data_IF_983009807839
#
_entry.id   IF_983009807839
#
_cell.length_a   1.000
_cell.length_b   1.000
_cell.length_c   1.000
_cell.angle_alpha   90.00
_cell.angle_beta   90.00
_cell.angle_gamma   90.00
#
_symmetry.space_group_name_H-M   'P 1'
#
loop_
_entity.id
_entity.type
_entity.pdbx_description
1 polymer ?
#
# COMPACT_ATOMS: atom_id res chain seq x y z
N UNK A 1 26.81 -7.55 -29.11
CA UNK A 1 26.98 -6.30 -29.42
C UNK A 1 25.63 -5.71 -30.25
N UNK A 2 25.10 -6.60 -30.88
CA UNK A 2 23.39 -6.53 -31.71
C UNK A 2 22.68 -6.65 -30.20
N UNK A 3 22.71 -7.61 -29.63
CA UNK A 3 21.52 -8.08 -28.42
C UNK A 3 21.62 -6.69 -27.45
N UNK A 4 22.49 -5.77 -27.23
CA UNK A 4 22.10 -4.78 -25.58
C UNK A 4 21.74 -3.13 -27.13
N UNK A 5 21.39 -3.16 -28.42
CA UNK A 5 20.59 -2.84 -29.32
C UNK A 5 19.41 -3.19 -29.17
N UNK A 6 19.17 -4.34 -28.97
CA UNK A 6 17.87 -4.62 -28.87
C UNK A 6 17.18 -4.30 -27.58
N UNK A 7 17.63 -4.59 -26.35
CA UNK A 7 17.58 -4.73 -25.46
C UNK A 7 16.41 -2.90 -25.08
N UNK A 8 17.93 -2.17 -25.45
CA UNK A 8 17.61 -0.47 -25.08
C UNK A 8 16.65 -0.14 -26.16
N UNK A 9 16.40 -0.66 -27.01
CA UNK A 9 15.07 -0.12 -28.33
C UNK A 9 13.80 -1.04 -27.06
N UNK A 10 13.65 -2.12 -27.08
CA UNK A 10 12.21 -2.73 -26.20
C UNK A 10 12.22 -1.68 -25.03
N UNK A 11 13.17 -1.50 -24.21
CA UNK A 11 12.64 -0.90 -22.98
C UNK A 11 12.34 0.80 -23.37
N UNK A 12 12.74 1.05 -24.36
CA UNK A 12 12.36 2.92 -24.99
C UNK A 12 10.96 2.59 -25.21
N UNK A 13 10.74 1.39 -25.96
CA UNK A 13 9.02 1.39 -26.32
C UNK A 13 8.12 0.87 -25.18
N UNK A 14 8.22 0.15 -24.13
CA UNK A 14 7.93 0.24 -23.15
C UNK A 14 7.35 1.26 -22.15
N UNK A 15 8.71 2.28 -21.98
CA UNK A 15 8.79 3.49 -21.38
C UNK A 15 7.41 4.60 -22.55
N UNK A 16 7.63 4.48 -23.48
CA UNK A 16 6.97 5.16 -24.54
C UNK A 16 5.58 5.07 -24.50
N UNK A 17 4.85 3.85 -24.27
CA UNK A 17 3.81 3.14 -24.19
C UNK A 17 3.55 3.59 -22.44
N UNK A 18 4.26 3.45 -21.51
CA UNK A 18 3.47 4.08 -20.10
C UNK A 18 3.18 5.58 -20.14
N UNK A 19 4.37 5.92 -21.04
CA UNK A 19 4.08 7.81 -20.81
C UNK A 19 2.51 8.05 -21.47
N UNK A 20 2.29 7.61 -22.83
CA UNK A 20 1.21 7.63 -23.44
C UNK A 20 0.14 6.81 -22.82
N UNK A 21 -0.15 6.63 -21.27
CA UNK A 21 -0.92 5.90 -20.77
C UNK A 21 -1.40 4.44 -20.87
N UNK A 22 -1.29 3.76 -22.58
CA UNK A 22 -1.18 2.63 -22.85
C UNK A 22 -0.74 1.89 -22.51
N UNK A 23 -1.04 1.33 -20.60
CA UNK A 23 -0.58 0.14 -20.22
C UNK A 23 -1.02 -1.39 -20.42
N UNK A 24 -1.76 -1.35 -21.69
CA UNK A 24 -1.81 -2.92 -22.12
C UNK A 24 -0.56 -2.77 -23.42
N UNK A 25 -0.33 -2.16 -24.08
CA UNK A 25 0.80 -1.93 -25.69
C UNK A 25 1.75 -1.98 -24.41
N UNK A 26 2.09 -1.47 -23.32
CA UNK A 26 3.34 -1.15 -22.56
C UNK A 26 3.34 -3.24 -21.91
N UNK A 27 2.28 -2.92 -21.79
CA UNK A 27 2.69 -5.33 -21.05
C UNK A 27 3.10 -5.83 -21.83
N UNK A 28 2.79 -6.04 -23.04
CA UNK A 28 2.93 -6.77 -24.41
C UNK A 28 4.41 -6.73 -24.42
N UNK A 29 4.91 -5.43 -24.83
CA UNK A 29 6.27 -5.35 -24.81
C UNK A 29 7.08 -5.33 -23.71
N UNK A 30 6.25 -5.47 -22.69
CA UNK A 30 7.43 -6.33 -21.64
C UNK A 30 7.41 -7.49 -21.81
N UNK A 31 6.49 -8.11 -21.77
CA UNK A 31 6.19 -9.74 -22.14
C UNK A 31 7.69 -9.99 -23.20
N UNK A 32 7.49 -9.79 -24.20
CA UNK A 32 7.84 -9.79 -24.90
C UNK A 32 9.20 -9.20 -24.90
N UNK A 33 10.08 -8.51 -24.33
CA UNK A 33 11.49 -8.43 -23.58
C UNK A 33 11.70 -9.43 -22.83
N UNK A 34 10.71 -10.26 -21.58
CA UNK A 34 11.71 -11.10 -20.73
C UNK A 34 11.75 -12.21 -21.79
N UNK A 35 10.86 -12.43 -22.53
CA UNK A 35 11.09 -13.85 -23.34
C UNK A 35 12.26 -13.76 -24.07
N UNK A 36 13.01 -12.76 -24.26
CA UNK A 36 13.98 -11.92 -25.03
C UNK A 36 15.45 -12.83 -24.40
N UNK A 37 15.23 -12.34 -22.79
CA UNK A 37 16.47 -12.43 -21.82
C UNK A 37 17.11 -13.88 -21.36
N UNK A 38 18.47 -14.01 -21.47
CA UNK A 38 18.86 -15.08 -20.88
C UNK A 38 18.15 -15.05 -19.12
N UNK A 39 18.50 -16.18 -18.90
CA UNK A 39 17.94 -16.79 -17.66
C UNK A 39 18.69 -15.78 -16.41
N UNK A 40 20.12 -15.28 -16.82
CA UNK A 40 21.27 -14.26 -16.00
C UNK A 40 20.25 -13.24 -15.69
N UNK A 41 19.99 -12.67 -16.82
CA UNK A 41 19.64 -10.94 -17.42
C UNK A 41 18.45 -11.07 -16.62
N UNK A 42 17.17 -12.38 -16.75
CA UNK A 42 16.19 -12.16 -16.02
C UNK A 42 16.48 -12.42 -14.54
N UNK A 43 17.11 -12.83 -13.85
CA UNK A 43 17.33 -13.20 -12.45
C UNK A 43 17.99 -11.49 -12.24
N UNK A 44 18.67 -10.92 -12.73
CA UNK A 44 19.08 -9.55 -12.64
C UNK A 44 17.90 -8.41 -12.32
N UNK A 45 17.07 -8.50 -13.57
CA UNK A 45 15.99 -7.65 -13.63
C UNK A 45 14.48 -8.18 -12.29
N UNK A 46 13.93 -9.37 -12.24
CA UNK A 46 13.61 -9.34 -11.33
C UNK A 46 14.19 -9.02 -9.50
N UNK A 47 15.50 -9.30 -9.36
CA UNK A 47 16.15 -9.36 -8.07
C UNK A 47 16.07 -7.02 -8.23
N UNK A 48 15.94 -6.77 -9.03
CA UNK A 48 16.10 -5.03 -8.98
C UNK A 48 14.51 -4.52 -8.97
N UNK A 49 13.57 -5.65 -9.49
CA UNK A 49 12.49 -5.10 -9.20
C UNK A 49 11.90 -5.46 -8.02
N UNK A 50 11.88 -6.55 -7.13
CA UNK A 50 11.78 -7.12 -5.45
C UNK A 50 12.41 -5.96 -4.90
N UNK A 51 13.55 -5.44 -4.66
CA UNK A 51 14.09 -4.74 -4.49
C UNK A 51 13.23 -3.17 -4.23
N UNK A 52 12.67 -2.82 -5.54
CA UNK A 52 11.72 -1.58 -5.43
C UNK A 52 10.78 -1.79 -4.60
N UNK A 53 9.84 -2.97 -4.90
CA UNK A 53 9.09 -3.29 -4.28
C UNK A 53 9.00 -3.37 -2.81
N UNK A 54 9.93 -4.57 -2.29
CA UNK A 54 10.28 -4.33 -0.46
C UNK A 54 10.50 -2.83 -0.24
N UNK A 55 11.00 -2.22 -0.85
CA UNK A 55 12.00 -0.41 -0.44
C UNK A 55 11.85 0.54 -1.43
N UNK A 56 9.75 1.07 -1.58
CA UNK A 56 9.33 1.83 -2.29
C UNK A 56 10.46 3.27 -2.39
N UNK A 57 10.60 3.59 -0.80
CA UNK A 57 11.46 5.02 -0.46
C UNK A 57 13.07 4.92 -0.74
N UNK A 58 13.67 3.95 -0.48
CA UNK A 58 15.08 3.77 -0.43
C UNK A 58 15.89 2.85 -1.56
N UNK A 59 15.00 2.05 -2.87
CA UNK A 59 15.01 1.49 -3.68
C UNK A 59 16.64 1.81 -4.37
N UNK A 60 16.62 3.50 -4.29
CA UNK A 60 17.99 4.10 -5.60
C UNK A 60 19.18 3.64 -4.29
N UNK A 61 19.53 3.91 -3.16
CA UNK A 61 20.27 3.24 -2.02
C UNK A 61 20.76 1.57 -2.18
N UNK A 62 19.97 0.93 -2.31
CA UNK A 62 19.89 -0.59 -2.58
C UNK A 62 20.42 -1.03 -3.94
N UNK A 63 19.67 -0.70 -5.23
CA UNK A 63 20.09 -0.53 -6.39
C UNK A 63 21.50 -0.02 -6.70
N UNK A 64 21.99 1.19 -5.87
CA UNK A 64 23.20 1.81 -5.96
C UNK A 64 24.34 0.75 -5.25
N UNK A 65 23.90 0.08 -4.49
CA UNK A 65 24.50 -1.04 -3.29
C UNK A 65 25.05 -2.40 -4.56
N UNK A 66 24.22 -2.69 -4.91
CA UNK A 66 23.66 -3.75 -5.82
C UNK A 66 24.54 -3.72 -7.47
N UNK A 67 24.61 -2.27 -7.85
CA UNK A 67 25.38 -1.81 -8.92
C UNK A 67 26.75 -1.81 -8.48
N UNK A 68 27.70 -1.65 -7.16
CA UNK A 68 28.57 -1.71 -6.70
C UNK A 68 28.99 -3.17 -6.73
N UNK A 69 27.98 -4.38 -6.20
CA UNK A 69 28.59 -5.79 -6.35
C UNK A 69 28.51 -6.43 -7.45
N UNK A 70 27.61 -5.95 -8.16
CA UNK A 70 27.77 -6.20 -9.34
C UNK A 70 29.57 -6.75 -10.22
N UNK A 71 29.64 -7.92 -10.79
CA UNK A 71 30.86 -8.30 -11.65
C UNK A 71 30.50 -7.95 -12.87
N UNK A 72 29.69 -8.41 -13.24
CA UNK A 72 29.63 -8.08 -14.91
C UNK A 72 28.86 -6.87 -15.73
N UNK A 73 29.53 -6.17 -16.56
CA UNK A 73 28.87 -5.70 -17.24
C UNK A 73 27.64 -5.32 -17.46
N UNK A 74 26.40 -6.12 -17.94
CA UNK A 74 25.59 -6.31 -18.28
C UNK A 74 24.70 -6.29 -17.08
N UNK A 75 25.45 -6.58 -16.15
CA UNK A 75 24.03 -6.72 -14.55
C UNK A 75 24.60 -4.99 -14.03
N UNK A 76 25.65 -4.50 -14.12
CA UNK A 76 25.95 -2.57 -13.72
C UNK A 76 24.84 -2.06 -15.03
N UNK A 77 24.71 -2.53 -16.09
CA UNK A 77 24.04 -1.36 -17.09
C UNK A 77 22.64 -1.47 -17.11
N UNK A 78 22.19 -3.08 -17.13
CA UNK A 78 20.35 -3.01 -16.38
C UNK A 78 20.42 -2.63 -14.95
N UNK A 79 21.15 -2.65 -13.49
CA UNK A 79 20.78 -1.86 -12.49
C UNK A 79 20.90 -0.66 -12.42
N UNK A 80 21.49 -0.14 -13.05
CA UNK A 80 21.74 1.52 -13.47
C UNK A 80 20.65 2.13 -14.33
N UNK A 81 20.02 1.27 -15.66
CA UNK A 81 18.81 1.80 -15.80
C UNK A 81 17.76 1.59 -14.88
N UNK A 82 17.53 0.92 -14.01
CA UNK A 82 16.36 0.53 -12.86
C UNK A 82 16.63 1.96 -12.10
N UNK A 83 18.08 2.33 -11.73
CA UNK A 83 18.22 2.99 -10.74
C UNK A 83 17.92 4.69 -11.62
N UNK A 84 18.14 4.69 -12.67
CA UNK A 84 17.95 6.30 -13.24
C UNK A 84 16.40 6.35 -13.52
N UNK A 85 15.78 5.04 -14.03
CA UNK A 85 14.29 5.24 -13.85
C UNK A 85 13.42 5.37 -12.55
N UNK A 86 14.00 4.77 -11.72
CA UNK A 86 13.04 4.97 -10.04
C UNK A 86 13.83 6.16 -9.54
N UNK A 87 14.76 7.17 -9.96
CA UNK A 87 15.15 8.69 -9.46
C UNK A 87 14.15 8.90 -10.72
N UNK A 88 13.86 8.91 -11.50
CA UNK A 88 12.59 10.16 -12.32
C UNK A 88 11.49 9.89 -11.82
N UNK A 89 11.13 9.17 -10.87
CA UNK A 89 9.73 8.78 -10.51
C UNK A 89 9.72 10.14 -8.84
N UNK A 90 10.25 10.22 -8.74
CA UNK A 90 10.50 10.97 -7.73
C UNK A 90 10.30 12.38 -7.79
N UNK A 91 10.71 12.77 -9.29
CA UNK A 91 10.85 14.19 -9.72
C UNK A 91 8.82 14.75 -10.44
N UNK A 92 8.29 14.61 -9.13
CA UNK A 92 7.42 15.13 -9.50
C UNK A 92 8.11 16.87 -9.12
N UNK A 93 7.89 17.69 -10.04
CA UNK A 93 8.82 19.11 -9.68
C UNK A 93 8.34 19.04 -8.71
N UNK A 94 8.92 19.65 -7.47
CA UNK A 94 8.24 20.34 -6.33
C UNK A 94 8.09 21.48 -6.77
N UNK A 95 6.94 22.19 -6.88
CA UNK A 95 6.40 23.59 -7.83
C UNK A 95 7.63 24.83 -6.90
N UNK A 96 8.76 25.23 -8.29
CA UNK A 96 9.36 26.16 -7.94
C UNK A 96 8.84 27.43 -7.07
N UNK A 97 8.38 27.20 -5.98
CA UNK A 97 8.48 28.58 -5.18
C UNK A 97 9.02 29.65 -6.49
N UNK A 98 7.69 30.20 -6.61
CA UNK A 98 8.19 31.70 -8.24
C UNK A 98 8.42 32.67 -7.32
N UNK A 99 9.82 32.89 -7.28
CA UNK A 99 10.73 33.75 -6.95
C UNK A 99 9.90 35.32 -6.80
N UNK A 100 9.19 35.59 -5.76
CA UNK A 100 8.39 36.99 -5.89
C UNK A 100 9.17 37.78 -6.60
N UNK A 101 8.36 38.39 -7.72
CA UNK A 101 9.17 38.95 -8.57
C UNK A 101 9.32 40.40 -8.56
N UNK A 102 10.61 40.48 -8.49
CA UNK A 102 11.10 41.92 -7.24
C UNK A 102 10.86 43.16 -8.81
N UNK A 103 10.24 43.00 -9.70
CA UNK A 103 10.26 43.92 -10.58
C UNK A 103 8.99 44.47 -11.21
N UNK A 104 7.95 44.16 -10.28
CA UNK A 104 6.53 44.21 -10.10
C UNK A 104 6.09 45.50 -9.58
N UNK A 105 7.20 45.92 -8.64
CA UNK A 105 6.71 46.94 -7.73
C UNK A 105 7.49 48.49 -8.61
N UNK A 106 8.06 48.50 -9.29
CA UNK A 106 8.66 50.29 -9.63
C UNK A 106 8.03 50.46 -11.10
N UNK A 107 6.64 49.87 -11.67
CA UNK A 107 6.01 50.66 -12.70
C UNK A 107 4.65 50.60 -11.87
N UNK A 108 4.38 51.93 -11.53
CA UNK A 108 2.64 51.88 -11.42
C UNK A 108 1.36 51.74 -12.20
N UNK A 109 0.55 50.98 -12.05
CA UNK A 109 -0.01 50.45 -12.83
C UNK A 109 -0.89 51.22 -13.51
N UNK A 110 -0.79 52.52 -13.67
CA UNK A 110 -0.99 53.45 -14.68
C UNK A 110 -0.09 53.37 -15.80
N UNK A 111 1.02 53.05 -15.55
CA UNK A 111 2.05 53.42 -16.47
C UNK A 111 2.56 51.96 -17.72
N UNK A 112 1.91 51.25 -17.18
CA UNK A 112 1.50 49.16 -18.14
C UNK A 112 0.52 50.48 -19.37
N UNK A 113 0.82 50.70 -20.27
CA UNK A 113 0.44 50.88 -21.40
C UNK A 113 -0.06 49.30 -22.24
N UNK A 114 -1.01 48.83 -21.70
CA UNK A 114 -2.05 47.89 -21.98
C UNK A 114 -2.50 48.22 -23.50
N UNK A 115 -1.55 47.68 -24.31
CA UNK A 115 -2.18 47.55 -25.91
C UNK A 115 -3.29 46.07 -25.81
N UNK A 116 -4.94 46.88 -25.70
CA UNK A 116 -5.49 46.11 -25.97
C UNK A 116 -5.65 45.19 -27.34
N UNK A 117 -5.12 44.37 -26.84
CA UNK A 117 -6.06 43.31 -28.11
C UNK A 117 -6.98 42.16 -27.89
N UNK A 118 -8.14 42.41 -28.42
CA UNK A 118 -9.07 42.28 -28.33
C UNK A 118 -9.13 40.45 -29.31
N UNK A 119 -8.03 40.47 -29.61
CA UNK A 119 -8.10 39.20 -30.53
C UNK A 119 -7.40 37.94 -29.41
N UNK A 120 -6.88 38.43 -28.48
CA UNK A 120 -6.14 37.67 -27.44
C UNK A 120 -6.62 36.96 -26.46
N UNK A 121 -8.30 37.33 -26.64
CA UNK A 121 -8.96 36.67 -25.93
C UNK A 121 -9.57 35.25 -25.58
N UNK A 122 -8.58 34.63 -25.28
CA UNK A 122 -9.52 33.37 -25.63
C UNK A 122 -10.39 33.59 -24.30
N UNK A 123 -11.82 32.87 -25.02
CA UNK A 123 -13.11 32.72 -24.02
C UNK A 123 -12.92 31.66 -23.61
N UNK A 124 -12.93 31.83 -22.37
CA UNK A 124 -12.60 30.59 -21.15
C UNK A 124 -13.81 29.64 -21.42
N UNK A 125 -13.16 28.58 -20.99
CA UNK A 125 -14.47 27.32 -21.31
C UNK A 125 -15.53 27.47 -20.23
N UNK A 126 -16.78 26.93 -20.01
CA UNK A 126 -17.58 26.83 -18.88
C UNK A 126 -16.95 26.40 -17.82
N UNK A 127 -16.52 25.31 -17.82
CA UNK A 127 -15.63 24.77 -16.87
C UNK A 127 -14.50 25.08 -16.31
N UNK A 128 -13.64 26.31 -16.93
CA UNK A 128 -12.69 27.16 -16.72
C UNK A 128 -13.42 28.18 -15.53
N UNK A 129 -14.45 28.88 -15.92
CA UNK A 129 -15.33 29.80 -15.72
C UNK A 129 -15.67 29.34 -13.92
N UNK A 130 -16.00 27.94 -14.24
CA UNK A 130 -16.35 27.07 -12.81
C UNK A 130 -15.37 26.71 -11.87
N UNK A 131 -14.41 26.40 -12.30
CA UNK A 131 -13.28 26.11 -11.67
C UNK A 131 -11.97 27.54 -11.16
N UNK A 132 -12.72 28.83 -12.07
CA UNK A 132 -12.19 30.09 -11.08
C UNK A 132 -13.18 30.63 -10.03
N UNK A 133 -14.43 30.10 -10.28
CA UNK A 133 -15.23 30.53 -9.02
C UNK A 133 -15.26 29.55 -7.84
N UNK A 134 -15.07 28.92 -8.28
CA UNK A 134 -14.15 27.57 -6.97
C UNK A 134 -12.91 27.95 -6.44
N UNK A 135 -12.19 28.74 -6.88
CA UNK A 135 -11.00 29.09 -6.63
C UNK A 135 -10.87 30.36 -5.76
N UNK A 136 -12.09 31.64 -6.28
CA UNK A 136 -12.18 32.88 -5.40
C UNK A 136 -12.93 32.39 -4.01
N UNK A 137 -13.71 31.28 -4.38
CA UNK A 137 -14.22 31.10 -3.43
C UNK A 137 -13.13 30.65 -2.08
N UNK A 138 -12.67 29.70 -2.51
CA UNK A 138 -11.48 29.33 -1.71
C UNK A 138 -10.55 30.32 -1.23
N UNK A 139 -10.24 30.98 -1.86
CA UNK A 139 -9.34 32.56 -1.30
C UNK A 139 -9.64 33.11 -0.76
N UNK A 140 -11.15 33.67 -1.12
CA UNK A 140 -12.38 34.23 -0.44
C UNK A 140 -12.35 34.01 1.22
N UNK A 141 -12.75 32.39 1.36
CA UNK A 141 -12.41 31.84 2.66
C UNK A 141 -10.92 31.86 2.82
N UNK A 142 -9.82 31.46 2.58
CA UNK A 142 -8.79 31.56 2.82
C UNK A 142 -8.22 33.44 3.80
N UNK A 143 -8.70 34.30 3.44
CA UNK A 143 -8.34 36.25 3.06
C UNK A 143 -9.70 36.39 4.68
N UNK A 144 -10.69 35.78 4.83
CA UNK A 144 -11.42 35.64 6.09
C UNK A 144 -11.04 35.18 7.31
N UNK A 145 -10.41 34.33 7.32
CA UNK A 145 -9.31 33.23 7.95
C UNK A 145 -7.68 33.99 8.58
N UNK A 146 -7.32 35.41 7.22
CA UNK A 146 -6.08 35.74 7.28
C UNK A 146 -5.88 36.35 8.45
N UNK A 147 -6.57 37.12 8.97
CA UNK A 147 -7.29 38.41 10.11
C UNK A 147 -7.07 37.40 11.63
N UNK A 148 -7.61 36.45 11.47
CA UNK A 148 -6.83 35.41 12.34
C UNK A 148 -6.12 34.62 12.76
N UNK A 149 -5.29 34.45 11.74
CA UNK A 149 -3.60 33.96 11.79
C UNK A 149 -2.89 34.73 12.68
N UNK A 150 -2.84 34.17 14.05
CA UNK A 150 -1.91 34.22 15.47
C UNK A 150 -3.07 34.86 16.87
N UNK A 151 -4.61 34.22 16.82
CA UNK A 151 -5.02 34.32 17.70
C UNK A 151 -5.23 32.73 17.87
N UNK A 152 -4.79 32.53 19.02
CA UNK A 152 -5.08 31.22 19.75
C UNK A 152 -5.94 31.11 20.04
N UNK A 153 -7.33 30.95 19.27
CA UNK A 153 -8.38 30.90 19.51
C UNK A 153 -9.02 29.12 19.30
N UNK A 154 -8.06 28.28 19.72
CA UNK A 154 -7.62 26.78 19.82
C UNK A 154 -8.64 26.33 20.67
N UNK A 155 -10.11 26.37 20.62
CA UNK A 155 -11.20 25.55 21.76
C UNK A 155 -10.63 24.98 22.84
N UNK A 156 -10.20 24.95 23.93
CA UNK A 156 -9.57 23.94 25.30
C UNK A 156 -9.95 22.72 24.82
N UNK A 157 -8.87 21.71 24.45
CA UNK A 157 -9.27 20.30 23.79
C UNK A 157 -10.54 19.87 24.09
N UNK A 158 -11.09 19.86 23.34
CA UNK A 158 -12.51 19.20 23.26
C UNK A 158 -12.24 17.61 23.63
N UNK A 159 -12.72 16.53 24.59
CA UNK A 159 -12.38 15.30 24.06
C UNK A 159 -12.57 15.20 22.75
N UNK A 160 -12.14 14.64 22.14
CA UNK A 160 -11.61 14.28 20.75
C UNK A 160 -12.30 13.47 19.98
N UNK A 161 -13.46 13.25 21.06
CA UNK A 161 -14.82 12.44 20.50
C UNK A 161 -16.07 12.93 20.89
N UNK A 162 -16.12 14.17 19.96
CA UNK A 162 -17.84 14.44 20.25
C UNK A 162 -18.64 13.82 19.80
N UNK A 163 -18.49 13.34 18.79
CA UNK A 163 -19.46 12.38 18.48
C UNK A 163 -19.72 10.87 19.10
N UNK A 164 -18.34 10.13 19.98
CA UNK A 164 -18.69 9.13 20.55
C UNK A 164 -18.36 8.04 19.43
N UNK A 165 -18.29 8.60 18.16
CA UNK A 165 -17.85 7.39 16.76
C UNK A 165 -16.82 7.14 16.83
N UNK A 166 -16.13 6.28 17.18
CA UNK A 166 -15.33 6.02 16.44
C UNK A 166 -15.02 5.88 14.56
N UNK A 167 -14.68 6.78 14.18
CA UNK A 167 -14.38 6.80 12.65
C UNK A 167 -13.38 5.83 11.58
N UNK A 168 -12.74 5.25 12.62
CA UNK A 168 -11.43 4.27 12.20
C UNK A 168 -12.53 2.74 11.99
N UNK A 169 -13.47 2.76 12.65
CA UNK A 169 -14.53 1.54 13.01
C UNK A 169 -15.62 1.48 12.17
N UNK A 170 -15.41 2.95 11.72
CA UNK A 170 -17.15 3.79 10.91
C UNK A 170 -16.79 3.64 10.11
N UNK A 171 -15.51 3.80 9.22
CA UNK A 171 -14.99 3.62 7.82
C UNK A 171 -14.89 2.11 7.23
N UNK A 172 -14.78 0.98 8.21
CA UNK A 172 -14.59 -0.11 8.23
C UNK A 172 -16.51 -0.34 7.37
N UNK A 173 -16.27 -0.84 6.89
CA UNK A 173 -17.66 -1.20 5.98
C UNK A 173 -17.71 -2.75 6.32
N UNK A 174 -18.99 -3.39 6.89
CA UNK A 174 -19.43 -4.45 7.00
C UNK A 174 -19.43 -5.27 6.01
N UNK A 175 -17.80 -6.67 6.34
CA UNK A 175 -18.00 -7.61 4.95
C UNK A 175 -19.51 -8.24 4.49
N UNK A 176 -19.82 -8.65 2.94
CA UNK A 176 -20.86 -9.23 2.64
C UNK A 176 -20.54 -10.54 2.81
N UNK A 177 -21.08 -11.17 3.69
CA UNK A 177 -21.41 -12.49 4.54
C UNK A 177 -19.95 -12.85 5.37
N UNK A 178 -19.82 -14.84 4.88
CA UNK A 178 -18.69 -15.17 5.60
C UNK A 178 -17.53 -14.93 5.09
N UNK A 179 -16.31 -14.60 5.85
CA UNK A 179 -15.13 -14.67 5.23
C UNK A 179 -14.48 -16.01 4.83
N UNK A 180 -13.55 -15.90 3.77
CA UNK A 180 -12.46 -17.19 4.17
C UNK A 180 -12.37 -17.74 4.64
N UNK A 181 -12.36 -19.08 4.86
CA UNK A 181 -12.01 -20.23 6.22
C UNK A 181 -10.23 -20.10 6.04
N UNK A 182 -9.54 -19.44 5.27
CA UNK A 182 -8.77 -19.92 4.88
C UNK A 182 -7.63 -18.55 5.15
N UNK A 183 -7.75 -17.56 4.25
CA UNK A 183 -7.46 -16.15 4.73
C UNK A 183 -8.13 -14.74 5.21
N UNK A 184 -9.61 -15.14 5.71
CA UNK A 184 -10.23 -14.00 6.33
C UNK A 184 -10.63 -13.39 5.91
N UNK A 185 -10.31 -13.01 4.67
CA UNK A 185 -10.40 -11.97 3.21
C UNK A 185 -12.07 -12.05 3.51
N UNK A 186 -12.83 -11.27 2.83
CA UNK A 186 -14.19 -10.93 2.20
C UNK A 186 -14.14 -12.28 1.07
N UNK A 187 -14.98 -12.90 1.00
CA UNK A 187 -15.01 -13.59 -0.51
C UNK A 187 -16.50 -12.76 -1.93
N UNK A 188 -15.88 -13.39 -2.88
CA UNK A 188 -16.96 -12.68 -3.62
C UNK A 188 -18.04 -13.29 -3.97
N UNK A 189 -19.49 -11.96 -4.40
CA UNK A 189 -20.52 -12.37 -4.31
C UNK A 189 -20.75 -13.94 -5.10
N UNK A 190 -19.97 -14.44 -5.78
CA UNK A 190 -20.24 -15.53 -6.87
C UNK A 190 -19.86 -16.95 -5.86
N UNK A 191 -18.59 -16.54 -4.85
CA UNK A 191 -18.28 -18.03 -4.17
C UNK A 191 -19.55 -17.95 -2.96
N UNK A 192 -20.63 -17.47 -2.72
CA UNK A 192 -21.38 -17.87 -2.41
C UNK A 192 -22.57 -18.98 -2.97
N UNK A 193 -22.54 -18.57 -4.11
CA UNK A 193 -23.75 -19.07 -4.94
C UNK A 193 -23.53 -20.26 -5.45
N UNK A 194 -22.03 -21.49 -5.39
CA UNK A 194 -22.63 -22.54 -5.36
C UNK A 194 -22.73 -23.29 -4.51
N UNK A 195 -23.37 -24.52 -4.98
CA UNK A 195 -24.45 -25.54 -4.19
C UNK A 195 -23.68 -26.60 -3.30
N UNK A 196 -22.30 -25.88 -3.50
CA UNK A 196 -21.10 -26.35 -2.23
C UNK A 196 -20.64 -25.16 -1.62
N UNK A 197 -20.92 -24.39 -0.38
CA UNK A 197 -19.99 -23.49 -0.29
C UNK A 197 -18.18 -23.97 0.38
N UNK A 198 -17.50 -24.35 -0.48
CA UNK A 198 -16.63 -24.79 0.15
C UNK A 198 -15.61 -24.08 1.09
N UNK A 199 -16.00 -22.34 1.03
CA UNK A 199 -15.67 -21.51 2.52
C UNK A 199 -14.78 -20.61 2.04
N UNK A 200 -14.01 -20.95 0.57
CA UNK A 200 -12.87 -20.14 -0.19
C UNK A 200 -12.73 -18.94 -0.67
N UNK A 201 -11.88 -18.30 -0.63
CA UNK A 201 -12.20 -17.26 -1.70
C UNK A 201 -11.28 -17.74 -3.23
N UNK A 202 -11.61 -17.15 -3.85
CA UNK A 202 -11.07 -17.61 -5.72
C UNK A 202 -9.88 -17.66 -5.38
N UNK A 203 -8.88 -16.80 -4.80
CA UNK A 203 -7.37 -16.88 -4.53
C UNK A 203 -7.03 -18.10 -3.41
N UNK A 204 -7.54 -18.29 -2.84
CA UNK A 204 -7.22 -19.49 -1.69
C UNK A 204 -8.02 -20.70 -2.84
N UNK A 205 -8.66 -21.04 -3.49
CA UNK A 205 -9.61 -22.03 -4.44
C UNK A 205 -8.29 -22.31 -5.30
N UNK A 206 -7.79 -20.93 -6.03
CA UNK A 206 -6.80 -21.02 -6.96
C UNK A 206 -4.97 -21.99 -6.35
N UNK A 207 -5.24 -21.39 -5.28
CA UNK A 207 -3.50 -21.98 -4.49
C UNK A 207 -3.96 -23.17 -3.76
N UNK A 208 -5.14 -23.57 -4.62
CA UNK A 208 -5.22 -25.92 -3.88
C UNK A 208 -5.04 -25.46 -2.33
N UNK A 209 -6.36 -24.87 -1.80
CA UNK A 209 -6.02 -24.35 -0.33
C UNK A 209 -7.05 -25.47 0.15
N UNK A 210 -6.77 -26.15 1.22
CA UNK A 210 -8.01 -27.39 1.55
C UNK A 210 -9.66 -26.23 2.26
N UNK A 211 -10.72 -26.19 1.69
CA UNK A 211 -11.84 -25.73 2.34
C UNK A 211 -12.39 -26.75 3.02
N UNK A 212 -13.97 -26.64 3.48
CA UNK A 212 -15.33 -27.26 3.85
C UNK A 212 -15.39 -28.24 3.02
N UNK A 213 -15.51 -29.38 3.35
CA UNK A 213 -15.63 -30.85 2.29
C UNK A 213 -17.42 -30.68 1.69
N UNK A 214 -17.36 -31.07 0.78
CA UNK A 214 -18.59 -30.87 -0.11
C UNK A 214 -19.88 -31.85 0.69
N UNK A 215 -20.91 -30.72 0.47
CA UNK A 215 -21.76 -31.27 1.54
C UNK A 215 -22.86 -32.58 0.72
N UNK A 216 -23.51 -33.38 1.41
CA UNK A 216 -24.31 -34.22 0.51
C UNK A 216 -25.52 -32.89 -0.46
N UNK A 217 -25.79 -33.52 -1.50
CA UNK A 217 -26.90 -32.91 -2.12
C UNK A 217 -28.34 -33.15 -1.08
N UNK A 218 -29.02 -31.61 -1.19
CA UNK A 218 -30.25 -31.35 -0.18
C UNK A 218 -29.40 -30.92 1.15
N UNK A 219 -28.72 -30.86 1.21
CA UNK A 219 -27.96 -30.35 2.83
C UNK A 219 -28.48 -28.76 3.03
N UNK A 220 -28.98 -28.68 4.28
CA UNK A 220 -29.45 -27.41 4.92
C UNK A 220 -28.31 -26.46 4.78
N UNK A 221 -28.96 -25.08 5.08
CA UNK A 221 -28.19 -24.11 5.58
C UNK A 221 -27.34 -24.45 6.98
N UNK A 222 -28.10 -25.09 8.04
CA UNK A 222 -27.81 -25.46 9.24
C UNK A 222 -26.54 -26.72 9.21
N UNK A 223 -26.39 -27.21 8.07
CA UNK A 223 -25.49 -28.13 7.76
C UNK A 223 -24.32 -27.72 7.60
N UNK A 224 -24.50 -26.80 6.52
CA UNK A 224 -23.03 -26.18 5.50
C UNK A 224 -22.81 -24.97 7.30
N UNK A 225 -23.36 -24.21 8.59
CA UNK A 225 -23.10 -23.75 9.48
C UNK A 225 -21.94 -24.75 9.90
N UNK A 226 -22.69 -26.14 10.52
CA UNK A 226 -22.22 -26.63 11.23
C UNK A 226 -20.64 -27.65 10.75
N UNK A 227 -20.46 -27.75 8.97
CA UNK A 227 -19.29 -28.65 8.28
C UNK A 227 -18.55 -27.26 8.61
N UNK A 228 -18.91 -25.88 8.48
CA UNK A 228 -17.98 -24.84 8.89
C UNK A 228 -17.51 -25.25 10.28
N UNK A 229 -18.21 -25.13 11.39
CA UNK A 229 -17.54 -24.77 13.33
C UNK A 229 -16.71 -26.34 12.48
N UNK A 230 -17.08 -27.59 11.66
CA UNK A 230 -16.18 -28.91 12.28
C UNK A 230 -15.15 -28.32 11.42
N UNK A 231 -14.98 -28.21 10.43
CA UNK A 231 -13.77 -27.57 9.46
C UNK A 231 -12.61 -26.59 10.34
N UNK A 232 -13.36 -25.29 11.07
CA UNK A 232 -12.71 -24.60 11.97
C UNK A 232 -12.29 -25.40 13.00
N UNK A 233 -12.67 -26.18 13.89
CA UNK A 233 -12.45 -26.92 14.79
C UNK A 233 -10.98 -27.47 14.66
N UNK A 234 -11.02 -28.64 13.70
CA UNK A 234 -10.01 -29.53 13.07
C UNK A 234 -9.16 -29.08 12.37
N UNK A 235 -9.04 -27.65 11.75
CA UNK A 235 -8.12 -26.81 11.20
C UNK A 235 -6.98 -26.28 12.16
N UNK A 236 -8.33 -25.35 13.33
CA UNK A 236 -7.13 -24.17 14.05
C UNK A 236 -7.03 -24.39 15.81
N UNK A 237 -6.21 -24.39 16.10
CA UNK A 237 -5.99 -23.88 17.25
C UNK A 237 -6.61 -23.16 18.60
N UNK A 238 -6.94 -22.16 17.45
CA UNK A 238 -7.72 -21.43 18.19
C UNK A 238 -9.25 -21.21 17.46
N UNK A 239 -9.41 -22.47 17.06
CA UNK A 239 -11.21 -22.23 16.94
C UNK A 239 -12.36 -21.38 17.37
N UNK A 240 -12.19 -21.80 18.79
CA UNK A 240 -13.06 -20.95 20.14
C UNK A 240 -13.36 -19.73 19.21
N UNK A 241 -11.94 -19.07 18.97
CA UNK A 241 -12.08 -17.43 19.35
C UNK A 241 -12.62 -17.03 17.79
N UNK A 242 -12.27 -17.84 16.48
CA UNK A 242 -12.40 -17.56 15.47
C UNK A 242 -13.99 -17.51 15.34
N UNK A 243 -14.32 -19.17 16.06
CA UNK A 243 -16.11 -19.13 16.29
C UNK A 243 -16.73 -18.10 16.87
N UNK A 244 -16.29 -17.17 18.01
CA UNK A 244 -16.35 -16.29 18.70
C UNK A 244 -16.51 -15.31 17.31
N UNK A 245 -15.66 -14.84 17.30
CA UNK A 245 -16.00 -13.67 16.34
C UNK A 245 -16.65 -14.11 15.12
N UNK A 246 -16.66 -15.20 14.53
CA UNK A 246 -17.92 -15.26 13.48
C UNK A 246 -19.57 -15.28 13.94
N UNK A 247 -19.74 -15.78 15.17
CA UNK A 247 -20.47 -15.48 16.04
C UNK A 247 -21.17 -13.93 15.69
N UNK A 248 -20.25 -13.70 16.51
CA UNK A 248 -20.55 -11.97 17.12
C UNK A 248 -20.83 -11.07 15.44
N UNK A 249 -19.77 -11.18 14.50
CA UNK A 249 -19.81 -10.26 13.35
C UNK A 249 -20.23 -10.32 12.21
N UNK A 250 -20.38 -12.04 11.57
CA UNK A 250 -21.01 -12.37 10.24
C UNK A 250 -22.36 -13.45 10.45
N UNK A 251 -22.41 -14.12 11.39
CA UNK A 251 -23.41 -14.70 11.80
C UNK A 251 -24.77 -14.28 11.80
N UNK A 252 -25.91 -15.02 10.86
CA UNK A 252 -27.21 -14.72 11.05
C UNK A 252 -27.87 -14.99 12.25
N UNK A 253 -28.90 -14.24 12.95
CA UNK A 253 -29.59 -15.09 14.09
C UNK A 253 -29.85 -16.85 14.34
N UNK A 254 -30.21 -16.79 13.32
CA UNK A 254 -30.20 -18.11 12.68
C UNK A 254 -28.67 -19.39 12.98
N UNK A 255 -27.78 -18.84 12.32
CA UNK A 255 -26.64 -18.99 11.87
C UNK A 255 -26.17 -19.48 13.61
N UNK A 256 -26.24 -18.01 14.10
CA UNK A 256 -26.13 -18.14 15.93
C UNK A 256 -26.27 -19.19 16.49
N UNK A 257 -27.80 -19.23 16.36
CA UNK A 257 -28.30 -20.67 17.23
C UNK A 257 -27.69 -22.03 16.81
N UNK A 258 -27.09 -22.27 15.63
CA UNK A 258 -26.49 -23.42 15.37
C UNK A 258 -24.91 -23.38 15.76
N UNK A 259 -24.22 -22.28 16.04
CA UNK A 259 -22.89 -22.55 16.91
C UNK A 259 -22.97 -22.11 18.02
N UNK A 260 -24.05 -21.84 18.72
CA UNK A 260 -24.08 -22.08 20.10
C UNK A 260 -24.11 -23.46 20.57
N UNK A 261 -25.25 -23.78 19.26
CA UNK A 261 -25.42 -25.48 19.77
C UNK A 261 -24.51 -26.23 19.50
N UNK A 262 -24.27 -26.33 18.37
CA UNK A 262 -22.84 -26.92 18.22
C UNK A 262 -21.55 -26.80 19.15
N UNK A 263 -21.45 -25.34 19.69
CA UNK A 263 -20.24 -25.40 20.53
C UNK A 263 -20.81 -25.85 22.12
N UNK A 264 -21.74 -26.15 22.25
CA UNK A 264 -22.10 -26.63 23.87
C UNK A 264 -21.84 -28.62 23.36
N UNK A 265 -22.12 -28.83 22.25
CA UNK A 265 -22.47 -30.12 22.23
C UNK A 265 -20.07 -30.83 21.57
N UNK A 266 -19.22 -29.90 21.67
CA UNK A 266 -18.13 -29.70 21.22
C UNK A 266 -17.12 -28.90 21.73
N UNK A 267 -16.64 -29.47 23.29
CA UNK A 267 -16.19 -28.40 24.28
C UNK A 267 -14.75 -28.25 23.76
N UNK A 268 -14.25 -26.56 23.45
CA UNK A 268 -12.65 -26.81 23.08
C UNK A 268 -12.22 -26.86 24.45
N UNK A 269 -11.22 -27.61 23.62
CA UNK A 269 -9.74 -27.86 25.01
C UNK A 269 -9.04 -26.48 24.87
N UNK A 270 -9.41 -26.06 26.05
CA UNK A 270 -8.52 -25.02 26.51
C UNK A 270 -6.91 -25.39 26.60
N UNK A 271 -6.31 -24.83 25.89
CA UNK A 271 -4.36 -24.93 26.13
C UNK A 271 -4.38 -24.78 27.51
N UNK A 272 -3.48 -25.63 27.90
CA UNK A 272 -3.03 -25.18 29.82
C UNK A 272 -2.53 -23.73 29.24
N UNK A 273 -2.96 -22.91 30.28
CA UNK A 273 -2.72 -21.42 30.27
C UNK A 273 -0.98 -21.07 30.47
N UNK A 274 -0.51 -21.22 29.38
CA UNK A 274 0.33 -20.51 29.32
C UNK A 274 0.96 -18.78 30.43
N UNK A 275 1.49 -19.07 31.60
CA UNK A 275 1.21 -18.00 32.22
C UNK A 275 2.37 -16.71 31.06
N UNK A 276 1.48 -16.25 30.28
CA UNK A 276 2.25 -15.35 30.29
C UNK A 276 1.92 -14.10 30.91
N UNK A 277 3.18 -13.81 31.71
CA UNK A 277 3.28 -12.45 32.85
C UNK A 277 3.05 -11.59 31.56
N UNK A 278 2.20 -10.14 32.03
CA UNK A 278 1.86 -9.09 31.04
C UNK A 278 3.43 -8.63 31.09
N UNK A 279 4.25 -8.71 29.77
CA UNK A 279 5.51 -7.17 30.09
C UNK A 279 4.97 -6.15 29.96
N UNK A 280 5.26 -5.28 30.89
CA UNK A 280 5.00 -4.34 31.14
C UNK A 280 5.27 -2.86 30.34
N UNK A 281 4.88 -2.35 29.43
CA UNK A 281 4.73 -1.22 28.10
C UNK A 281 5.10 -0.27 29.13
N UNK A 282 6.52 0.07 29.42
CA UNK A 282 7.43 1.42 29.10
C UNK A 282 7.13 2.41 28.03
N UNK A 283 6.41 3.69 28.50
CA UNK A 283 6.14 4.79 27.50
C UNK A 283 7.48 4.92 27.37
N UNK A 284 8.43 5.17 26.73
CA UNK A 284 8.97 5.58 26.06
C UNK A 284 8.79 7.26 25.56
N UNK A 285 8.78 8.27 26.48
CA UNK A 285 8.93 9.65 26.04
C UNK A 285 10.48 9.90 26.18
N UNK A 286 11.57 10.30 25.76
CA UNK A 286 12.75 11.74 25.80
C UNK A 286 13.59 10.69 24.37
N UNK A 287 13.28 11.82 23.85
CA UNK A 287 14.56 12.22 22.46
C UNK A 287 15.60 12.33 22.79
N UNK A 288 16.28 11.29 22.84
CA UNK A 288 17.86 11.11 22.73
C UNK A 288 18.32 11.52 21.15
N UNK A 289 19.59 11.62 21.28
CA UNK A 289 19.80 11.91 20.00
C UNK A 289 20.96 11.17 19.51
N UNK A 290 20.02 9.76 19.10
CA UNK A 290 20.40 8.16 18.36
C UNK A 290 21.44 8.65 17.58
N UNK A 291 22.56 8.31 17.94
CA UNK A 291 24.17 7.45 16.97
C UNK A 291 23.39 7.36 15.51
N UNK A 292 24.09 8.15 14.40
CA UNK A 292 23.11 7.70 12.84
C UNK A 292 23.76 6.71 12.18
N UNK A 293 23.11 5.76 11.61
CA UNK A 293 23.80 4.70 10.89
C UNK A 293 25.10 5.36 9.75
N UNK A 294 26.20 4.87 9.52
CA UNK A 294 27.29 5.78 8.74
C UNK A 294 26.77 5.42 7.11
N UNK A 295 25.84 4.17 7.05
CA UNK A 295 26.07 4.02 5.56
C UNK A 295 24.88 5.06 5.14
N UNK A 296 23.82 5.62 6.10
CA UNK A 296 22.40 5.95 5.31
C UNK A 296 21.99 7.33 5.64
N UNK A 297 23.02 7.60 7.08
CA UNK A 297 22.44 8.77 8.02
C UNK A 297 20.81 8.60 8.75
N UNK A 298 20.50 7.42 9.26
CA UNK A 298 19.20 7.25 9.93
C UNK A 298 19.15 7.07 11.51
N UNK A 299 18.88 7.19 12.56
CA UNK A 299 18.48 6.81 13.74
C UNK A 299 18.56 5.73 13.57
N UNK A 300 19.59 4.84 14.76
CA UNK A 300 20.35 3.32 15.07
C UNK A 300 18.94 3.73 16.27
N UNK A 301 18.62 1.79 16.07
CA UNK A 301 18.41 1.78 17.73
C UNK A 301 18.72 1.51 18.95
N UNK A 302 19.23 2.00 20.05
CA UNK A 302 20.30 2.20 20.97
C UNK A 302 21.04 0.60 21.22
N UNK A 303 20.66 -0.02 20.91
CA UNK A 303 21.04 -1.28 21.45
C UNK A 303 21.78 -2.05 20.02
N UNK A 304 22.05 -1.33 18.85
CA UNK A 304 22.70 -1.84 17.78
C UNK A 304 24.15 -2.27 17.83
N UNK A 305 25.03 -3.32 17.97
CA UNK A 305 26.32 -3.19 18.26
C UNK A 305 27.92 -3.03 17.11
N UNK A 306 26.81 -2.69 15.69
CA UNK A 306 27.93 -2.57 14.66
C UNK A 306 27.23 -1.12 13.95
N UNK A 307 28.13 -0.71 13.54
CA UNK A 307 27.27 1.10 13.28
C UNK A 307 26.75 1.14 11.90
N UNK A 308 25.78 0.38 11.33
CA UNK A 308 25.08 -0.32 10.36
C UNK A 308 23.97 0.30 11.31
N UNK A 309 22.28 0.37 11.06
CA UNK A 309 21.24 -0.38 11.29
C UNK A 309 20.69 -1.20 10.35
N UNK A 310 19.63 -1.90 10.95
CA UNK A 310 19.10 -2.86 11.05
C UNK A 310 19.01 -3.42 9.14
N UNK A 311 18.20 -2.55 8.13
CA UNK A 311 18.05 -2.63 7.40
C UNK A 311 19.66 -2.85 6.36
N UNK A 312 21.06 -1.77 6.64
CA UNK A 312 22.01 -1.78 6.50
C UNK A 312 23.15 -2.84 6.63
N UNK A 313 22.51 -3.83 7.39
CA UNK A 313 23.04 -5.15 7.90
C UNK A 313 22.32 -5.98 6.86
N UNK A 314 21.13 -6.14 6.55
CA UNK A 314 20.38 -6.83 5.93
C UNK A 314 21.08 -7.17 4.40
N UNK A 315 21.24 -6.00 4.64
CA UNK A 315 22.09 -5.43 2.68
C UNK A 315 23.14 -6.39 3.07
N UNK A 316 24.40 -6.11 3.85
CA UNK A 316 25.43 -6.25 4.14
C UNK A 316 25.44 -8.16 3.80
N UNK A 317 24.64 -8.22 4.90
CA UNK A 317 24.69 -10.00 4.68
C UNK A 317 23.85 -10.83 3.05
N UNK A 318 23.34 -9.72 2.78
CA UNK A 318 23.33 -10.26 1.06
C UNK A 318 24.07 -9.95 0.39
N UNK A 319 24.89 -9.18 0.37
CA UNK A 319 26.18 -9.21 -0.59
C UNK A 319 27.12 -10.18 -0.34
N UNK A 320 27.04 -10.18 1.31
CA UNK A 320 28.60 -10.89 1.54
C UNK A 320 28.09 -12.59 1.16
N UNK A 321 26.57 -12.71 1.46
CA UNK A 321 26.28 -14.19 1.05
C UNK A 321 26.07 -14.50 -0.66
N UNK A 322 26.18 -13.27 -1.32
CA UNK A 322 25.88 -13.85 -2.92
C UNK A 322 27.42 -13.78 -3.42
#
# INVERSE_FOLDING_TARGET
>A
MTENASFSRCLTDVTTAVQRGDITTAKRYAAHLLDQLDDTTHGIVAACVETIERFPQRADVHLRARWKAATSDTAKTVIAAFGTAFAQRDHNPKPTPEPPDRRKWETAPRDLRTEFRPEARRTLTEHDRARLRAQNRSDAQAAAYADRAGIDDQPPPAPVYASGLDYDRAAVHALRGTPCVRCWLERTPADYRTHSDDGLCGECRDKGRPGIPELPAGHTRADAVRARCDFLAATYGNSRALLAQWWKTYATPADRHVITDWAHHHPFTEPPATDQTPTPHTDATDADTGELCTRCDYPRADDAPDTLCDDCREVDQMITNA
#
